data_IF_763833572144
#
_entry.id   IF_763833572144
#
_cell.length_a   1.000
_cell.length_b   1.000
_cell.length_c   1.000
_cell.angle_alpha   90.00
_cell.angle_beta   90.00
_cell.angle_gamma   90.00
#
_symmetry.space_group_name_H-M   'P 1'
#
loop_
_entity.id
_entity.type
_entity.pdbx_description
1 polymer ?
#
# COMPACT_ATOMS: atom_id res chain seq x y z
N UNK A 1 26.42 -16.57 -38.82
CA UNK A 1 25.95 -15.12 -38.09
C UNK A 1 25.01 -14.68 -37.63
N UNK A 2 25.25 -13.64 -36.65
CA UNK A 2 25.14 -13.70 -34.90
C UNK A 2 24.30 -12.26 -35.05
N UNK A 3 22.52 -12.23 -35.07
CA UNK A 3 22.20 -10.99 -35.17
C UNK A 3 21.95 -10.01 -33.93
N UNK A 4 22.83 -8.98 -33.85
CA UNK A 4 22.96 -8.26 -32.64
C UNK A 4 21.63 -7.74 -32.76
N UNK A 5 20.43 -7.85 -31.78
CA UNK A 5 19.09 -7.24 -30.91
C UNK A 5 20.24 -5.82 -30.20
N UNK A 6 19.96 -4.61 -31.12
CA UNK A 6 19.84 -3.25 -30.23
C UNK A 6 18.78 -2.95 -29.64
N UNK A 7 18.59 -3.12 -28.47
CA UNK A 7 18.18 -2.38 -27.47
C UNK A 7 17.97 -1.07 -27.96
N UNK A 8 17.22 0.05 -28.69
CA UNK A 8 17.07 1.51 -28.72
C UNK A 8 16.28 1.55 -27.59
N UNK A 9 17.08 2.09 -26.38
CA UNK A 9 16.66 2.88 -25.36
C UNK A 9 16.26 4.13 -25.88
N UNK A 10 15.13 4.62 -26.32
CA UNK A 10 14.17 5.95 -26.57
C UNK A 10 13.47 6.06 -25.88
N UNK A 11 13.57 6.28 -24.33
CA UNK A 11 13.15 6.46 -22.77
C UNK A 11 12.96 7.84 -23.36
N UNK A 12 12.09 8.97 -23.86
CA UNK A 12 11.78 10.58 -23.56
C UNK A 12 10.67 10.05 -22.29
N UNK A 13 10.98 10.06 -21.11
CA UNK A 13 10.30 10.06 -19.87
C UNK A 13 9.05 11.80 -20.57
N UNK A 14 8.04 11.29 -20.69
CA UNK A 14 7.25 12.58 -21.07
C UNK A 14 7.23 13.19 -19.47
N UNK A 15 7.15 14.60 -19.35
CA UNK A 15 7.33 15.50 -18.44
C UNK A 15 5.86 16.09 -18.11
N UNK A 16 5.40 15.60 -17.40
CA UNK A 16 3.42 15.85 -17.33
C UNK A 16 4.09 17.71 -15.94
N UNK A 17 3.14 18.22 -16.10
CA UNK A 17 2.71 19.17 -15.04
C UNK A 17 2.52 18.06 -13.94
N UNK A 18 2.67 18.12 -12.91
CA UNK A 18 2.71 17.46 -11.50
C UNK A 18 0.89 17.30 -11.24
N UNK A 19 -0.27 18.32 -11.87
CA UNK A 19 -1.16 18.26 -11.62
C UNK A 19 -2.43 17.18 -12.46
N UNK A 20 -1.41 16.81 -14.03
CA UNK A 20 -1.59 16.01 -15.03
C UNK A 20 -0.95 14.92 -14.89
N UNK A 21 0.43 14.52 -13.67
CA UNK A 21 0.94 13.43 -13.22
C UNK A 21 -0.33 12.42 -13.28
N UNK A 22 0.37 10.81 -13.89
CA UNK A 22 -0.68 9.52 -13.22
C UNK A 22 -0.28 9.91 -11.73
N UNK A 23 -1.59 9.42 -11.11
CA UNK A 23 -1.65 9.46 -9.26
C UNK A 23 -0.61 8.20 -9.45
N UNK A 24 -0.04 8.21 -7.81
CA UNK A 24 0.56 6.56 -7.59
C UNK A 24 -0.36 5.55 -7.45
N UNK A 25 0.20 4.65 -7.40
CA UNK A 25 -0.56 3.52 -6.75
C UNK A 25 -0.73 3.52 -5.85
N UNK A 26 0.00 3.83 -4.37
CA UNK A 26 0.49 3.45 -3.10
C UNK A 26 -0.93 4.15 -2.59
N UNK A 27 -1.32 2.81 -1.83
CA UNK A 27 -2.34 3.47 -0.57
C UNK A 27 -1.57 3.02 0.59
N UNK A 28 -1.86 4.20 1.38
CA UNK A 28 -1.41 4.39 3.07
C UNK A 28 -2.81 4.37 4.41
N UNK A 29 -1.78 3.91 5.17
CA UNK A 29 -2.80 3.74 6.25
C UNK A 29 -2.08 4.86 7.69
N UNK A 30 -3.11 5.30 8.29
CA UNK A 30 -2.79 5.97 9.38
C UNK A 30 -2.63 5.29 10.85
N UNK A 31 -2.84 6.06 11.79
CA UNK A 31 -2.54 5.48 12.84
C UNK A 31 -3.67 4.88 13.30
N UNK A 32 -5.40 5.03 12.61
CA UNK A 32 -6.43 4.42 13.09
C UNK A 32 -6.60 2.95 12.61
N UNK A 33 -5.64 3.10 10.65
CA UNK A 33 -5.68 1.94 10.46
C UNK A 33 -6.33 2.15 9.05
N UNK A 34 -7.26 3.32 8.93
CA UNK A 34 -7.63 3.85 8.11
C UNK A 34 -6.72 4.32 6.39
N UNK A 35 -7.38 3.30 5.51
CA UNK A 35 -6.62 3.57 3.95
C UNK A 35 -7.21 4.79 3.63
N UNK A 36 -6.04 5.32 2.90
CA UNK A 36 -6.12 6.97 2.16
C UNK A 36 -5.42 6.10 1.05
N UNK A 37 -6.10 6.47 -0.25
CA UNK A 37 -6.16 6.40 -1.37
C UNK A 37 -5.65 7.83 -2.54
N UNK A 38 -4.60 7.56 -3.28
CA UNK A 38 -4.62 8.64 -4.10
C UNK A 38 -5.69 8.97 -4.85
N UNK A 39 -6.26 10.45 -4.63
CA UNK A 39 -7.34 10.45 -5.59
C UNK A 39 -7.41 11.89 -6.51
N UNK A 40 -6.11 12.47 -6.97
CA UNK A 40 -6.21 13.25 -7.67
C UNK A 40 -4.37 14.50 -7.12
N UNK A 41 -4.71 15.41 -7.77
CA UNK A 41 -3.19 16.70 -8.03
C UNK A 41 -4.61 18.26 -7.71
N UNK A 42 -4.03 19.04 -6.71
CA UNK A 42 -4.34 20.30 -6.65
C UNK A 42 -3.81 20.99 -7.56
N UNK A 43 -4.38 21.82 -8.31
CA UNK A 43 -3.60 22.98 -9.03
C UNK A 43 -2.10 23.56 -8.82
N UNK A 44 -1.72 22.89 -7.78
CA UNK A 44 -0.32 23.36 -6.86
C UNK A 44 0.51 22.32 -7.50
N UNK A 45 -0.14 20.63 -8.09
CA UNK A 45 0.31 19.68 -7.76
C UNK A 45 0.44 18.76 -6.45
N UNK A 46 -0.32 19.36 -5.24
CA UNK A 46 -0.03 18.31 -3.92
C UNK A 46 -0.89 17.40 -3.93
N UNK A 47 -0.46 16.01 -3.48
CA UNK A 47 -1.69 14.99 -3.75
C UNK A 47 -2.55 14.92 -2.93
N UNK A 48 -3.76 14.78 -3.35
CA UNK A 48 -5.17 14.56 -2.89
C UNK A 48 -5.09 12.81 -2.24
N UNK A 49 -5.48 13.04 -1.09
CA UNK A 49 -6.08 11.62 -0.92
C UNK A 49 -7.22 11.84 0.04
N UNK A 50 -7.99 10.26 -0.79
CA UNK A 50 -9.69 10.59 -0.13
C UNK A 50 -9.50 9.13 0.67
N UNK A 51 -10.27 8.81 1.64
CA UNK A 51 -10.87 7.31 2.56
C UNK A 51 -11.64 7.32 1.81
N UNK A 52 -11.86 6.09 0.88
CA UNK A 52 -12.94 4.85 0.07
C UNK A 52 -14.06 5.02 1.18
N UNK A 53 -13.21 4.00 2.37
CA UNK A 53 -14.18 3.33 3.28
C UNK A 53 -14.22 4.11 4.91
N UNK A 54 -14.68 5.14 5.25
CA UNK A 54 -14.38 6.04 6.30
C UNK A 54 -15.20 5.75 7.45
N UNK A 55 -14.28 5.01 8.47
CA UNK A 55 -14.77 4.74 9.71
C UNK A 55 -15.73 5.83 10.82
N UNK A 56 -15.33 6.95 10.50
CA UNK A 56 -16.07 8.41 10.84
C UNK A 56 -16.14 9.18 10.04
N UNK A 57 -17.31 10.46 10.18
CA UNK A 57 -17.81 11.03 9.21
C UNK A 57 -16.68 12.23 9.19
N UNK A 58 -15.77 12.55 9.64
CA UNK A 58 -14.22 13.01 9.80
C UNK A 58 -13.72 12.56 8.42
N UNK A 59 -13.53 11.64 8.05
CA UNK A 59 -12.54 10.74 7.32
C UNK A 59 -13.28 10.58 5.71
N UNK A 60 -14.50 11.51 5.52
CA UNK A 60 -15.54 10.99 4.55
C UNK A 60 -14.35 12.28 3.76
N UNK A 61 -13.97 13.20 4.01
CA UNK A 61 -13.22 14.83 3.44
C UNK A 61 -14.54 15.43 2.87
N UNK A 62 -15.34 16.71 3.39
CA UNK A 62 -16.06 17.47 3.06
C UNK A 62 -15.92 18.19 1.44
N UNK A 63 -16.46 17.61 0.82
CA UNK A 63 -16.51 18.40 -0.75
C UNK A 63 -15.34 18.97 -1.00
N UNK A 64 -15.69 19.20 -2.31
CA UNK A 64 -14.81 19.70 -3.19
C UNK A 64 -14.35 20.84 -3.30
N UNK A 65 -14.16 21.46 -1.85
CA UNK A 65 -13.86 22.54 -1.54
C UNK A 65 -13.00 22.45 -0.19
N UNK A 66 -12.54 21.68 -0.06
CA UNK A 66 -11.51 21.07 1.16
C UNK A 66 -10.98 19.89 0.53
N UNK A 67 -10.23 19.88 -0.04
CA UNK A 67 -9.59 18.30 -0.50
C UNK A 67 -8.55 18.02 0.32
N UNK A 68 -8.25 16.84 0.78
CA UNK A 68 -7.22 16.34 1.93
C UNK A 68 -6.31 16.22 1.29
N UNK A 69 -5.00 17.06 1.43
CA UNK A 69 -4.28 16.74 0.94
C UNK A 69 -3.16 15.96 1.89
N UNK A 70 -2.11 15.37 1.21
CA UNK A 70 -1.06 14.28 2.30
C UNK A 70 -0.81 15.02 3.86
N UNK A 71 -0.24 16.37 3.39
CA UNK A 71 0.03 17.08 4.95
C UNK A 71 -1.23 17.39 5.66
N UNK A 72 -2.40 17.48 5.21
CA UNK A 72 -3.13 17.79 6.18
C UNK A 72 -4.28 16.14 6.92
N UNK A 73 -3.79 15.30 5.95
CA UNK A 73 -4.06 14.28 6.25
C UNK A 73 -3.41 14.05 7.02
N UNK A 74 -1.72 14.08 7.87
CA UNK A 74 -0.78 13.78 8.60
C UNK A 74 -0.83 14.96 9.76
N UNK A 75 -1.57 15.53 9.79
CA UNK A 75 -1.50 16.84 10.65
C UNK A 75 -2.69 16.05 11.31
N UNK A 76 -3.75 15.76 10.59
CA UNK A 76 -5.14 15.27 11.36
C UNK A 76 -5.15 13.85 11.68
N UNK A 77 -4.36 12.73 11.03
CA UNK A 77 -4.59 11.86 11.65
C UNK A 77 -3.39 11.11 11.71
N UNK A 78 -2.16 11.91 11.98
CA UNK A 78 -0.63 11.39 12.50
C UNK A 78 -0.13 11.15 10.83
N UNK A 79 1.26 10.53 11.04
CA UNK A 79 2.14 9.89 10.74
C UNK A 79 1.41 8.74 9.29
N UNK A 80 1.35 9.09 8.02
CA UNK A 80 0.79 7.71 7.41
C UNK A 80 2.02 7.11 6.68
N UNK A 81 1.41 5.93 6.59
CA UNK A 81 2.82 4.50 6.47
C UNK A 81 2.20 4.02 5.39
N UNK A 82 3.22 3.72 4.13
CA UNK A 82 2.69 2.72 3.07
C UNK A 82 1.94 1.29 3.50
N UNK A 83 1.26 1.19 3.32
CA UNK A 83 0.10 -0.18 3.31
C UNK A 83 0.90 -1.23 3.15
N UNK A 84 1.58 -1.29 2.24
CA UNK A 84 2.66 -2.64 1.75
C UNK A 84 3.84 -2.36 3.30
N UNK A 85 4.22 -1.60 3.15
CA UNK A 85 5.13 -1.43 4.48
C UNK A 85 4.89 -2.16 5.80
N UNK A 86 3.43 -1.68 5.80
CA UNK A 86 2.62 -2.23 7.52
C UNK A 86 2.63 -3.86 7.12
N UNK A 87 2.27 -3.93 5.83
CA UNK A 87 1.95 -5.84 5.21
C UNK A 87 3.17 -6.16 5.25
N UNK A 88 4.56 -5.99 4.67
CA UNK A 88 5.96 -6.47 5.33
C UNK A 88 5.63 -6.63 7.01
N UNK A 89 5.49 -5.60 7.25
CA UNK A 89 5.84 -6.04 9.09
C UNK A 89 5.14 -6.84 9.66
N UNK A 90 3.56 -7.29 9.02
CA UNK A 90 2.96 -7.96 9.89
C UNK A 90 3.34 -9.27 9.82
N UNK A 91 3.93 -9.74 8.00
CA UNK A 91 4.32 -11.12 7.63
C UNK A 91 5.58 -11.25 8.58
N UNK A 92 6.51 -10.09 8.81
CA UNK A 92 7.84 -10.69 9.42
C UNK A 92 7.31 -10.76 10.86
N UNK A 93 6.55 -10.57 11.90
CA UNK A 93 5.87 -10.57 12.73
C UNK A 93 5.45 -12.36 12.99
N UNK A 94 4.53 -12.41 11.97
CA UNK A 94 4.26 -14.01 11.73
C UNK A 94 5.35 -14.78 11.59
N UNK A 95 6.42 -14.71 11.00
CA UNK A 95 7.58 -15.43 10.61
C UNK A 95 8.50 -15.59 12.00
N UNK A 96 8.60 -14.70 13.15
CA UNK A 96 9.17 -14.50 13.87
C UNK A 96 8.37 -15.38 15.11
N UNK A 97 6.97 -15.57 14.98
CA UNK A 97 5.96 -16.16 16.14
C UNK A 97 6.53 -17.72 15.64
N UNK A 98 6.30 -18.07 14.43
CA UNK A 98 6.67 -19.49 14.15
C UNK A 98 7.95 -19.67 14.35
N UNK A 99 8.69 -18.76 14.04
CA UNK A 99 10.12 -19.45 14.22
C UNK A 99 10.08 -19.66 15.80
N UNK A 100 9.74 -18.93 16.87
CA UNK A 100 9.93 -18.96 18.19
C UNK A 100 9.06 -20.23 18.49
N UNK A 101 8.01 -20.84 17.94
CA UNK A 101 6.95 -21.98 18.14
C UNK A 101 7.70 -23.13 17.47
N UNK A 102 8.23 -23.48 16.58
CA UNK A 102 8.60 -24.34 15.49
C UNK A 102 9.93 -24.42 15.48
N UNK A 103 10.77 -23.57 15.94
CA UNK A 103 12.07 -23.25 15.91
C UNK A 103 12.83 -22.73 14.59
N UNK A 104 14.07 -22.62 14.39
CA UNK A 104 14.52 -21.45 13.07
C UNK A 104 14.21 -22.54 12.09
N UNK A 105 14.97 -23.80 12.15
CA UNK A 105 14.78 -24.55 11.03
C UNK A 105 13.90 -25.48 10.32
N UNK A 106 13.36 -24.75 9.00
CA UNK A 106 11.95 -24.83 8.67
C UNK A 106 12.06 -25.98 7.71
N UNK A 107 13.17 -26.82 7.10
CA UNK A 107 12.81 -27.81 6.58
C UNK A 107 12.66 -29.53 7.49
N UNK A 108 12.89 -28.85 8.92
CA UNK A 108 12.42 -29.92 9.85
C UNK A 108 10.59 -29.94 10.18
N UNK A 109 10.38 -28.79 9.95
CA UNK A 109 8.84 -28.73 10.18
C UNK A 109 7.85 -29.99 9.61
N UNK A 110 6.95 -30.20 10.56
CA UNK A 110 6.02 -31.08 10.00
C UNK A 110 4.78 -30.42 8.72
N UNK A 111 4.37 -31.28 8.19
CA UNK A 111 3.07 -30.95 7.23
C UNK A 111 2.32 -29.67 7.54
N UNK A 112 1.91 -30.52 9.03
CA UNK A 112 0.65 -29.69 9.15
C UNK A 112 1.10 -27.97 9.81
N UNK A 113 2.36 -27.65 10.36
CA UNK A 113 3.12 -26.74 10.31
C UNK A 113 3.10 -25.92 9.60
N UNK A 114 3.66 -26.17 8.75
CA UNK A 114 4.09 -25.60 6.98
C UNK A 114 2.66 -25.26 6.83
N UNK A 115 1.42 -25.76 6.41
CA UNK A 115 0.37 -25.09 6.11
C UNK A 115 -0.69 -24.47 7.16
N UNK A 116 -0.11 -24.66 8.15
CA UNK A 116 -0.75 -23.46 9.57
C UNK A 116 -0.27 -22.08 9.78
N UNK A 117 1.22 -22.25 9.12
CA UNK A 117 2.28 -21.05 8.77
C UNK A 117 1.57 -20.33 7.31
N UNK A 118 1.46 -20.80 6.29
CA UNK A 118 1.02 -20.52 4.85
C UNK A 118 -1.01 -20.59 4.76
N UNK A 119 -1.39 -20.61 6.10
CA UNK A 119 -2.65 -20.39 5.90
C UNK A 119 -2.39 -18.54 6.85
N UNK A 120 -1.48 -18.41 7.97
CA UNK A 120 -1.31 -17.23 8.56
C UNK A 120 -0.82 -16.23 7.87
N UNK A 121 -0.15 -16.14 6.66
CA UNK A 121 0.80 -15.30 5.94
C UNK A 121 -0.60 -14.91 4.90
N UNK A 122 -1.53 -15.94 4.29
CA UNK A 122 -2.40 -15.92 3.73
C UNK A 122 -3.76 -14.76 4.06
N UNK A 123 -3.55 -15.25 5.49
CA UNK A 123 -4.62 -14.45 6.38
C UNK A 123 -4.19 -12.88 6.50
N UNK A 124 -2.96 -12.69 6.43
CA UNK A 124 -2.09 -10.94 6.82
C UNK A 124 -2.75 -10.61 4.73
N UNK A 125 -2.65 -11.57 3.87
CA UNK A 125 -2.97 -10.91 2.28
C UNK A 125 -3.69 -10.61 2.27
N UNK A 126 -4.55 -11.45 2.83
CA UNK A 126 -6.57 -11.16 2.54
C UNK A 126 -6.56 -10.06 3.82
N UNK A 127 -6.39 -9.77 4.58
CA UNK A 127 -6.16 -8.07 5.64
C UNK A 127 -5.51 -7.18 4.37
N UNK A 128 -4.70 -7.28 3.68
CA UNK A 128 -4.08 -6.34 2.99
C UNK A 128 -4.71 -6.63 1.62
N UNK A 129 -5.58 -7.18 1.18
CA UNK A 129 -6.17 -7.02 -0.25
C UNK A 129 -6.89 -6.16 -0.52
N UNK A 130 -6.75 -5.85 -2.15
CA UNK A 130 -7.91 -4.81 -2.60
C UNK A 130 -8.79 -4.60 -2.18
N UNK A 131 -9.77 -3.93 -1.06
CA UNK A 131 -10.79 -3.65 -0.91
C UNK A 131 -11.57 -2.63 -2.19
N UNK A 132 -12.28 -3.08 -3.01
CA UNK A 132 -13.02 -2.84 -4.28
C UNK A 132 -12.41 -1.97 -5.03
N UNK A 133 -11.80 -2.32 -6.05
CA UNK A 133 -11.88 -1.34 -7.55
C UNK A 133 -13.01 -1.57 -7.81
N UNK A 134 -14.15 -1.10 -7.98
CA UNK A 134 -15.43 -0.93 -8.50
C UNK A 134 -15.17 -0.96 -10.14
N UNK A 135 -14.97 -1.84 -10.83
CA UNK A 135 -14.76 -1.36 -12.30
C UNK A 135 -16.04 -0.62 -13.04
#
# INVERSE_FOLDING_TARGET
>A
MGTSFQISVTGTTPVYALHEAPLPRTAWLDRNGETWVPAGHTSRGELILACPEPTREEDCGEGASFPWTLSQVEAAFGPLMARADVEERRLAEVDTEFLELYGPDQRVWKRWQVDTYLDAIDRVHDQFGPSGVAA
#
